data_IF_541245774996
#
_entry.id   IF_541245774996
#
_cell.length_a   1.000
_cell.length_b   1.000
_cell.length_c   1.000
_cell.angle_alpha   90.00
_cell.angle_beta   90.00
_cell.angle_gamma   90.00
#
_symmetry.space_group_name_H-M   'P 1'
#
loop_
_entity.id
_entity.type
_entity.pdbx_description
1 polymer ?
#
# COMPACT_ATOMS: atom_id res chain seq x y z
N UNK A 1 -25.13 1.12 -29.75
CA UNK A 1 -24.61 0.06 -28.68
C UNK A 1 -22.89 0.18 -28.64
N UNK A 2 -22.62 0.98 -29.71
CA UNK A 2 -21.10 0.65 -29.33
C UNK A 2 -20.27 1.62 -29.19
N UNK A 3 -20.67 2.71 -28.16
CA UNK A 3 -19.62 3.80 -27.60
C UNK A 3 -19.49 3.74 -26.48
N UNK A 4 -20.39 3.16 -25.05
CA UNK A 4 -19.90 3.18 -23.63
C UNK A 4 -18.78 1.85 -23.75
N UNK A 5 -18.68 1.12 -24.58
CA UNK A 5 -17.54 -0.32 -24.39
C UNK A 5 -16.38 0.59 -24.60
N UNK A 6 -16.16 1.19 -25.69
CA UNK A 6 -14.94 1.67 -26.11
C UNK A 6 -14.15 3.09 -25.18
N UNK A 7 -15.75 3.75 -24.23
CA UNK A 7 -14.91 4.62 -23.36
C UNK A 7 -14.76 4.03 -21.93
N UNK A 8 -15.18 2.79 -21.78
CA UNK A 8 -14.61 2.28 -20.67
C UNK A 8 -13.45 1.37 -21.06
N UNK A 9 -13.50 0.84 -21.76
CA UNK A 9 -11.85 0.46 -22.19
C UNK A 9 -10.87 1.72 -22.53
N UNK A 10 -10.85 2.75 -23.04
CA UNK A 10 -10.02 3.85 -22.83
C UNK A 10 -9.95 4.63 -21.23
N UNK A 11 -10.56 4.24 -20.32
CA UNK A 11 -10.27 4.70 -19.15
C UNK A 11 -9.30 3.72 -18.12
N UNK A 12 -9.73 2.38 -18.49
CA UNK A 12 -8.69 1.40 -17.89
C UNK A 12 -7.54 1.39 -18.27
N UNK A 13 -7.37 2.06 -19.93
CA UNK A 13 -5.88 2.48 -20.65
C UNK A 13 -5.35 2.87 -19.60
N UNK A 14 -5.97 3.89 -19.71
CA UNK A 14 -5.13 5.55 -18.94
C UNK A 14 -4.99 5.25 -17.45
N UNK A 15 -5.79 4.38 -16.51
CA UNK A 15 -5.18 4.11 -15.03
C UNK A 15 -4.12 2.93 -15.12
N UNK A 16 -4.42 1.97 -16.35
CA UNK A 16 -2.60 1.02 -16.30
C UNK A 16 -1.55 1.89 -16.48
N UNK A 17 -1.44 2.64 -17.63
CA UNK A 17 -0.62 3.72 -17.97
C UNK A 17 0.25 5.12 -16.65
N UNK A 18 -0.73 5.18 -15.65
CA UNK A 18 -0.19 5.94 -14.79
C UNK A 18 0.53 5.83 -13.81
N UNK A 19 0.38 3.76 -13.22
CA UNK A 19 0.92 3.35 -12.60
C UNK A 19 2.49 2.48 -12.83
N UNK A 20 2.94 2.93 -13.81
CA UNK A 20 4.12 2.36 -14.55
C UNK A 20 5.33 3.42 -15.00
N UNK A 21 5.06 4.63 -14.62
CA UNK A 21 5.79 5.85 -14.66
C UNK A 21 6.68 6.20 -13.57
N UNK A 22 6.31 5.66 -12.62
CA UNK A 22 7.01 6.12 -11.20
C UNK A 22 7.98 5.10 -10.64
N UNK A 23 7.91 3.89 -10.90
CA UNK A 23 8.75 2.68 -10.64
C UNK A 23 9.69 2.63 -11.33
N UNK A 24 9.88 2.59 -12.63
CA UNK A 24 10.90 2.10 -13.88
C UNK A 24 12.10 3.28 -13.25
N UNK A 25 12.75 3.49 -12.49
CA UNK A 25 13.96 4.60 -12.11
C UNK A 25 14.81 4.22 -11.24
N UNK A 26 14.00 3.38 -10.36
CA UNK A 26 14.76 3.27 -8.79
C UNK A 26 14.67 1.47 -8.38
N UNK A 27 14.51 0.49 -9.27
CA UNK A 27 14.17 -0.76 -8.65
C UNK A 27 14.41 -1.55 -10.03
N UNK A 28 15.43 -1.65 -10.03
CA UNK A 28 16.29 -2.83 -10.60
C UNK A 28 17.88 -2.81 -11.42
N UNK A 29 18.72 -2.34 -10.67
CA UNK A 29 20.21 -2.69 -11.02
C UNK A 29 20.52 -4.58 -10.50
N UNK A 30 19.65 -5.48 -11.16
CA UNK A 30 20.30 -6.42 -11.19
C UNK A 30 21.60 -6.72 -11.04
N UNK A 31 22.21 -7.07 -9.89
CA UNK A 31 23.36 -7.23 -9.18
C UNK A 31 24.14 -8.42 -9.92
N UNK A 32 24.06 -8.64 -11.07
CA UNK A 32 24.27 -10.05 -11.90
C UNK A 32 25.03 -9.45 -13.31
N UNK A 33 24.16 -8.40 -13.79
CA UNK A 33 24.35 -7.84 -14.95
C UNK A 33 25.45 -6.66 -15.00
N UNK A 34 26.28 -6.35 -13.95
CA UNK A 34 27.44 -5.51 -14.84
C UNK A 34 28.61 -5.85 -15.25
N UNK A 35 29.01 -5.74 -16.35
CA UNK A 35 30.41 -6.32 -16.72
C UNK A 35 31.43 -5.90 -16.05
N UNK A 36 32.22 -6.18 -15.41
CA UNK A 36 33.82 -5.51 -14.83
C UNK A 36 34.31 -4.42 -15.78
N UNK A 37 34.30 -3.47 -15.24
CA UNK A 37 35.18 -2.32 -15.50
C UNK A 37 34.50 -1.09 -15.39
N UNK A 38 34.51 -0.76 -14.40
CA UNK A 38 33.13 0.76 -14.20
C UNK A 38 34.18 1.45 -12.79
N UNK A 39 34.69 2.51 -13.37
CA UNK A 39 36.01 3.08 -12.20
C UNK A 39 35.43 3.79 -11.01
N UNK A 40 36.37 4.22 -10.19
CA UNK A 40 35.80 4.80 -8.75
C UNK A 40 34.79 5.53 -8.44
N UNK A 41 33.74 5.19 -8.01
CA UNK A 41 32.91 6.93 -6.85
C UNK A 41 32.16 7.08 -7.37
N UNK A 42 30.81 6.38 -7.97
CA UNK A 42 29.81 6.63 -7.56
C UNK A 42 29.26 6.16 -6.14
N UNK A 43 29.27 6.53 -5.32
CA UNK A 43 28.40 6.30 -4.29
C UNK A 43 27.09 6.56 -4.51
N UNK A 44 26.38 5.50 -4.96
CA UNK A 44 24.76 5.42 -5.13
C UNK A 44 24.31 5.68 -3.36
N UNK A 45 24.20 7.20 -3.21
CA UNK A 45 23.20 7.14 -1.81
C UNK A 45 22.00 6.45 -2.38
N UNK A 46 21.17 5.34 -2.27
CA UNK A 46 20.58 4.58 -2.04
C UNK A 46 19.16 5.38 -1.38
N UNK A 47 18.28 5.67 -2.18
CA UNK A 47 17.24 6.87 -1.98
C UNK A 47 16.53 5.86 -1.10
N UNK A 48 16.36 6.37 0.23
CA UNK A 48 15.80 5.34 0.88
C UNK A 48 13.82 5.98 1.19
N UNK A 49 13.32 4.81 0.40
CA UNK A 49 12.12 5.29 -0.13
C UNK A 49 11.39 5.32 1.58
N UNK A 50 10.38 6.87 1.60
CA UNK A 50 9.54 7.73 2.32
C UNK A 50 8.50 6.86 3.02
N UNK A 51 8.33 6.49 4.13
CA UNK A 51 7.45 5.35 4.40
C UNK A 51 7.04 6.10 6.14
N UNK A 52 5.35 6.25 5.77
CA UNK A 52 4.14 6.61 4.88
C UNK A 52 4.99 7.36 3.96
N UNK A 53 4.50 6.94 2.36
CA UNK A 53 5.22 8.16 1.53
C UNK A 53 3.56 8.72 1.37
N UNK A 54 4.44 10.33 0.68
CA UNK A 54 3.36 11.19 0.26
C UNK A 54 2.06 11.34 -0.22
N UNK A 55 1.55 9.94 -0.95
CA UNK A 55 0.62 9.71 -1.73
C UNK A 55 0.06 8.84 -0.43
N UNK A 56 0.37 7.65 0.13
CA UNK A 56 -0.27 7.43 1.73
C UNK A 56 -0.88 8.34 2.15
N UNK A 57 0.05 9.22 2.58
CA UNK A 57 -1.02 10.41 3.49
C UNK A 57 -1.82 11.34 3.13
N UNK A 58 -1.76 11.53 1.84
CA UNK A 58 -3.08 12.54 0.95
C UNK A 58 -3.76 11.33 0.85
N UNK A 59 -4.02 9.70 0.45
CA UNK A 59 -4.84 8.94 0.16
C UNK A 59 -5.71 8.65 1.92
N UNK A 60 -5.00 8.96 2.68
CA UNK A 60 -5.36 8.50 4.22
C UNK A 60 -6.46 9.68 4.46
N UNK A 61 -5.85 10.52 4.32
CA UNK A 61 -6.62 12.24 4.36
C UNK A 61 -8.12 12.02 3.65
N UNK A 62 -7.96 11.80 2.36
CA UNK A 62 -9.43 11.71 1.50
C UNK A 62 -9.66 10.35 2.19
N UNK A 63 -9.43 9.11 2.64
CA UNK A 63 -10.29 7.91 3.10
C UNK A 63 -11.03 8.56 4.06
N UNK A 64 -10.30 9.27 5.05
CA UNK A 64 -10.73 9.98 6.44
C UNK A 64 -12.10 10.87 6.62
N UNK A 65 -12.19 11.91 5.27
CA UNK A 65 -12.83 12.42 4.64
C UNK A 65 -14.02 11.75 4.37
N UNK A 66 -14.35 10.65 3.59
CA UNK A 66 -15.33 9.75 2.75
C UNK A 66 -15.88 9.39 4.08
N UNK A 67 -14.95 8.30 5.16
CA UNK A 67 -15.39 7.57 6.46
C UNK A 67 -15.98 9.10 7.07
N UNK A 68 -15.86 10.35 7.41
CA UNK A 68 -16.27 11.38 7.94
C UNK A 68 -18.09 11.06 7.40
N UNK A 69 -18.43 11.58 6.14
CA UNK A 69 -18.98 11.81 5.78
C UNK A 69 -20.35 10.85 5.17
N UNK A 70 -19.31 9.38 5.51
CA UNK A 70 -20.54 8.28 5.41
C UNK A 70 -21.44 7.90 6.59
N UNK A 71 -22.55 7.16 6.44
CA UNK A 71 -23.61 7.02 7.13
C UNK A 71 -22.93 5.59 7.98
N UNK A 72 -23.12 5.04 9.00
CA UNK A 72 -22.59 3.54 10.05
C UNK A 72 -22.72 2.58 9.13
N UNK A 73 -23.32 2.10 8.30
CA UNK A 73 -23.43 1.53 7.03
C UNK A 73 -22.64 1.45 5.89
N UNK A 74 -22.43 2.90 5.41
CA UNK A 74 -21.01 2.97 4.98
C UNK A 74 -19.70 2.58 5.67
N UNK A 75 -19.62 3.61 6.91
CA UNK A 75 -18.26 3.12 7.40
C UNK A 75 -18.01 2.05 7.78
N UNK A 76 -18.76 1.15 8.15
CA UNK A 76 -19.22 -0.33 8.41
C UNK A 76 -18.44 -0.98 7.25
N UNK A 77 -18.91 -0.61 5.84
CA UNK A 77 -18.54 -1.65 4.59
C UNK A 77 -16.99 -0.53 4.24
N UNK A 78 -16.93 0.35 4.59
CA UNK A 78 -15.23 0.77 3.94
C UNK A 78 -14.14 0.53 5.24
N UNK A 79 -14.51 -0.04 6.27
CA UNK A 79 -13.83 -0.65 7.25
C UNK A 79 -13.32 -2.12 6.87
N UNK A 80 -14.19 -2.96 6.49
CA UNK A 80 -14.71 -3.88 6.08
C UNK A 80 -13.53 -4.38 4.91
N UNK A 81 -13.96 -3.56 3.71
CA UNK A 81 -13.30 -3.78 2.39
C UNK A 81 -11.58 -2.93 2.79
N UNK A 82 -11.27 -1.69 3.55
CA UNK A 82 -10.00 -1.86 3.91
C UNK A 82 -9.57 -2.73 4.19
N UNK A 83 -9.78 -3.16 5.46
CA UNK A 83 -9.13 -4.44 6.43
C UNK A 83 -8.48 -6.06 5.26
N UNK A 84 -9.35 -6.32 4.18
CA UNK A 84 -10.23 -7.27 3.04
C UNK A 84 -8.60 -6.91 2.52
N UNK A 85 -8.77 -5.53 1.34
CA UNK A 85 -7.75 -4.93 0.45
C UNK A 85 -6.36 -5.04 1.57
N UNK A 86 -6.00 -4.61 2.59
CA UNK A 86 -4.93 -4.55 3.09
C UNK A 86 -4.57 -6.41 3.03
N UNK A 87 -4.82 -6.94 3.09
CA UNK A 87 -4.82 -8.90 3.08
C UNK A 87 -4.30 -9.44 1.88
N UNK A 88 -5.23 -8.93 0.99
CA UNK A 88 -5.03 -9.21 -0.10
C UNK A 88 -3.91 -9.00 -0.88
N UNK A 89 -3.52 -7.76 -0.71
CA UNK A 89 -2.10 -7.01 -1.44
C UNK A 89 -1.13 -7.45 -0.71
N UNK A 90 -0.82 -8.05 0.95
CA UNK A 90 0.15 -8.66 1.14
C UNK A 90 0.01 -10.30 0.78
N UNK A 91 -0.59 -10.84 0.75
CA UNK A 91 -0.86 -12.41 -0.24
C UNK A 91 -0.87 -12.15 -1.51
N UNK A 92 -0.53 -11.13 -2.46
CA UNK A 92 -0.54 -10.95 -3.82
C UNK A 92 0.87 -10.91 -3.46
N UNK A 93 1.84 -9.99 -3.07
CA UNK A 93 3.44 -9.69 -2.41
C UNK A 93 3.76 -11.59 -2.37
N UNK A 94 3.30 -11.83 -1.00
CA UNK A 94 3.57 -13.38 -1.14
C UNK A 94 3.81 -14.30 -2.29
N UNK A 95 2.19 -14.45 -2.97
CA UNK A 95 2.53 -15.33 -3.93
C UNK A 95 3.27 -14.97 -4.91
N UNK A 96 3.59 -13.28 -5.27
CA UNK A 96 4.49 -13.52 -6.62
C UNK A 96 6.08 -13.46 -6.18
N UNK A 97 6.02 -13.47 -5.14
CA UNK A 97 7.69 -13.66 -4.34
C UNK A 97 7.72 -15.26 -3.43
N UNK A 98 6.95 -16.20 -4.21
CA UNK A 98 6.85 -17.74 -3.85
C UNK A 98 8.21 -18.19 -4.14
N UNK A 99 8.69 -17.75 -5.07
CA UNK A 99 10.51 -18.51 -5.53
C UNK A 99 11.45 -17.27 -4.79
N UNK A 100 10.97 -16.90 -4.08
CA UNK A 100 11.71 -16.22 -2.87
C UNK A 100 11.97 -16.84 -1.37
N UNK A 101 13.17 -18.18 -1.54
CA UNK A 101 13.35 -19.15 -0.72
C UNK A 101 13.53 -18.45 0.72
N UNK A 102 13.72 -17.07 0.61
CA UNK A 102 14.16 -16.86 2.33
C UNK A 102 12.35 -15.61 2.58
N UNK A 103 12.11 -16.15 3.50
CA UNK A 103 10.51 -15.51 4.02
C UNK A 103 10.63 -14.72 5.02
N UNK A 104 12.03 -13.82 5.01
CA UNK A 104 12.12 -13.04 5.91
C UNK A 104 11.08 -11.97 5.12
N UNK A 105 11.23 -11.59 3.76
CA UNK A 105 9.72 -10.48 3.15
C UNK A 105 9.09 -10.90 3.91
N UNK A 106 8.31 -11.93 3.33
CA UNK A 106 7.15 -12.48 3.77
C UNK A 106 6.75 -12.40 4.95
N UNK A 107 7.42 -12.66 5.90
CA UNK A 107 7.09 -12.52 7.04
C UNK A 107 6.91 -11.32 7.56
N UNK A 108 7.38 -10.01 7.57
CA UNK A 108 7.94 -8.79 7.91
C UNK A 108 6.53 -8.31 7.48
N UNK A 109 6.19 -8.32 6.10
CA UNK A 109 4.49 -7.88 5.44
C UNK A 109 3.65 -8.49 6.60
N UNK A 110 3.54 -9.87 6.67
CA UNK A 110 2.59 -10.42 7.18
C UNK A 110 2.66 -9.61 9.23
N UNK A 111 4.01 -9.30 9.66
CA UNK A 111 4.05 -8.56 10.83
C UNK A 111 3.50 -7.26 10.73
N UNK A 112 3.48 -6.54 9.70
CA UNK A 112 2.89 -5.22 9.25
C UNK A 112 1.31 -5.47 9.10
N UNK A 113 0.57 -6.26 9.11
CA UNK A 113 -0.93 -6.14 8.56
C UNK A 113 -0.75 -6.98 9.88
N UNK A 114 -0.42 -7.64 10.90
CA UNK A 114 -0.77 -8.08 12.08
C UNK A 114 -0.78 -6.69 13.40
N UNK A 115 0.71 -5.78 12.58
CA UNK A 115 0.41 -4.65 13.46
C UNK A 115 -0.74 -3.40 12.66
N UNK A 116 -1.45 -3.83 11.59
CA UNK A 116 -2.38 -2.79 11.58
C UNK A 116 -4.12 -3.62 11.84
N UNK A 117 -3.96 -4.49 12.39
CA UNK A 117 -5.21 -5.22 12.86
C UNK A 117 -4.81 -4.58 14.41
N UNK A 118 -3.98 -4.91 15.17
CA UNK A 118 -3.80 -4.39 16.48
C UNK A 118 -4.04 -3.28 16.67
N UNK A 119 -3.78 -2.24 15.85
CA UNK A 119 -3.71 -1.00 16.30
C UNK A 119 -5.06 -0.53 15.96
N UNK A 120 -5.57 -0.71 15.08
CA UNK A 120 -6.94 -0.71 14.32
C UNK A 120 -8.08 -1.20 16.06
N UNK A 121 -7.97 -2.59 16.47
CA UNK A 121 -8.59 -2.98 17.60
C UNK A 121 -8.03 -2.16 19.01
N UNK A 122 -6.65 -1.95 19.18
CA UNK A 122 -6.74 -0.56 20.32
C UNK A 122 -6.89 0.92 19.91
N UNK A 123 -6.93 1.24 19.03
CA UNK A 123 -8.16 2.88 18.47
C UNK A 123 -9.58 2.25 18.72
N UNK A 124 -10.39 0.91 18.74
CA UNK A 124 -11.74 1.28 18.55
C UNK A 124 -11.79 0.59 20.24
N UNK A 125 -10.94 -0.22 21.24
CA UNK A 125 -10.76 -0.32 22.53
C UNK A 125 -10.61 1.05 23.22
N UNK A 126 -9.97 1.93 22.54
CA UNK A 126 -9.68 3.51 23.38
C UNK A 126 -10.86 4.34 23.15
N UNK A 127 -11.17 4.07 21.82
CA UNK A 127 -12.71 5.01 21.77
C UNK A 127 -14.11 4.24 22.44
N UNK A 128 -14.27 3.38 23.02
CA UNK A 128 -15.10 2.41 23.05
C UNK A 128 -15.92 2.57 21.94
N UNK A 129 -15.73 2.29 20.92
CA UNK A 129 -16.45 1.75 19.99
C UNK A 129 -16.05 1.35 18.99
N UNK A 130 -16.61 0.35 17.55
CA UNK A 130 -16.23 -0.05 16.55
C UNK A 130 -15.88 0.77 15.94
N UNK A 131 -16.57 2.14 15.59
CA UNK A 131 -17.19 2.57 14.56
C UNK A 131 -16.21 4.24 14.72
N UNK A 132 -14.13 3.29 14.55
CA UNK A 132 -13.37 4.64 14.53
C UNK A 132 -13.13 3.77 12.95
N UNK A 133 -12.54 5.31 12.36
CA UNK A 133 -11.54 4.92 11.19
C UNK A 133 -10.44 4.16 11.09
N UNK A 134 -9.60 3.64 10.20
CA UNK A 134 -8.90 2.77 10.68
C UNK A 134 -7.30 2.77 9.90
N UNK A 135 -7.89 4.21 9.22
CA UNK A 135 -6.72 5.01 8.60
C UNK A 135 -5.69 5.80 9.28
N UNK A 136 -5.57 6.10 10.35
CA UNK A 136 -4.61 7.03 11.40
C UNK A 136 -4.02 5.53 11.96
N UNK A 137 -4.91 4.78 12.51
CA UNK A 137 -4.16 3.86 13.46
C UNK A 137 -3.09 3.09 12.57
N UNK A 138 -3.87 2.97 11.49
CA UNK A 138 -2.43 1.90 10.35
C UNK A 138 -1.72 2.74 9.88
N UNK A 139 -1.66 4.27 9.50
CA UNK A 139 -0.37 4.94 9.45
C UNK A 139 0.70 4.85 10.21
N UNK A 140 -0.01 4.92 11.67
CA UNK A 140 0.94 4.91 12.77
C UNK A 140 2.32 3.39 12.69
N UNK A 141 0.91 2.61 12.60
CA UNK A 141 1.75 1.11 12.08
C UNK A 141 2.35 1.31 11.31
N UNK A 142 2.75 2.01 9.64
CA UNK A 142 3.34 2.00 8.55
C UNK A 142 4.72 2.98 9.18
N UNK A 143 4.65 3.94 9.62
CA UNK A 143 5.51 5.23 10.21
C UNK A 143 6.62 3.78 11.09
N UNK A 144 6.28 3.11 12.18
CA UNK A 144 6.97 2.26 13.14
C UNK A 144 7.82 1.37 11.93
N UNK A 145 7.02 0.49 11.08
CA UNK A 145 7.61 -0.61 10.16
C UNK A 145 8.88 0.45 9.26
N UNK A 146 8.29 1.24 8.81
CA UNK A 146 9.21 2.34 7.88
C UNK A 146 10.74 2.71 9.08
N UNK A 147 10.32 2.70 10.19
CA UNK A 147 11.26 2.88 11.29
C UNK A 147 12.16 1.95 11.56
N UNK A 148 11.78 0.70 11.11
CA UNK A 148 12.35 -0.29 11.39
C UNK A 148 13.35 -1.37 10.22
N UNK A 149 12.31 -1.13 9.53
CA UNK A 149 13.28 -1.44 8.11
C UNK A 149 14.31 -0.76 7.27
N UNK A 150 15.65 -1.62 7.17
CA UNK A 150 16.51 -0.99 6.05
C UNK A 150 15.92 -1.31 4.41
N UNK A 151 15.47 -2.11 4.72
CA UNK A 151 14.85 -2.52 2.85
C UNK A 151 14.30 -1.60 2.02
N UNK A 152 14.42 -1.07 0.80
CA UNK A 152 13.53 0.03 0.05
C UNK A 152 12.40 -1.40 -0.40
N UNK A 153 12.97 -2.58 -0.92
CA UNK A 153 11.58 -3.44 -1.33
C UNK A 153 10.21 -3.58 -0.53
N UNK A 154 10.45 -3.71 0.34
CA UNK A 154 9.87 -3.64 1.59
C UNK A 154 9.02 -2.44 2.07
N UNK A 155 9.47 -1.37 2.21
CA UNK A 155 9.22 0.34 2.27
C UNK A 155 8.14 0.28 1.35
N UNK A 156 8.65 0.42 -0.06
CA UNK A 156 7.54 0.11 -1.16
C UNK A 156 6.45 -0.61 -0.96
N UNK A 157 6.52 -1.93 -0.26
CA UNK A 157 5.59 -2.82 -0.17
C UNK A 157 4.66 -2.53 1.02
N UNK A 158 5.40 -1.93 1.68
CA UNK A 158 4.23 -1.79 3.15
C UNK A 158 3.44 -0.05 2.32
N UNK A 159 4.30 0.99 1.98
CA UNK A 159 3.32 1.67 0.99
C UNK A 159 2.17 0.97 0.08
N UNK A 160 2.29 0.26 -0.62
CA UNK A 160 1.98 -0.46 -1.64
C UNK A 160 0.63 -0.74 -1.30
N UNK A 161 0.28 -1.92 0.46
CA UNK A 161 -0.15 -2.20 0.89
C UNK A 161 -1.33 -1.11 1.34
N UNK A 162 -1.06 -0.08 2.23
CA UNK A 162 -1.76 0.99 2.46
C UNK A 162 -2.23 1.59 1.41
N UNK A 163 -1.61 2.13 -0.01
CA UNK A 163 -2.07 2.85 -0.54
C UNK A 163 -2.94 2.04 -1.46
N UNK A 164 -3.16 0.85 -1.73
CA UNK A 164 -4.32 -0.25 -1.82
C UNK A 164 -5.65 -0.04 -1.10
N UNK A 165 -4.92 -0.73 0.15
CA UNK A 165 -6.25 -0.78 1.09
C UNK A 165 -6.96 1.20 1.27
N UNK A 166 -6.37 2.31 1.01
CA UNK A 166 -7.31 3.38 1.08
C UNK A 166 -7.49 3.56 -0.25
N UNK A 167 -7.69 2.78 -1.48
CA UNK A 167 -8.21 3.23 -2.71
C UNK A 167 -10.25 3.50 -2.44
N UNK A 168 -10.29 4.41 -2.71
CA UNK A 168 -11.92 4.84 -2.73
C UNK A 168 -12.77 4.51 -4.12
N UNK A 169 -11.97 4.17 -4.99
CA UNK A 169 -12.88 3.68 -5.81
C UNK A 169 -13.23 2.15 -5.88
N UNK A 170 -12.62 0.89 -5.18
CA UNK A 170 -12.95 0.20 -4.32
C UNK A 170 -14.06 -0.12 -3.92
N UNK A 171 -14.53 1.24 -3.14
CA UNK A 171 -15.73 1.69 -2.50
C UNK A 171 -16.91 2.22 -3.16
N UNK A 172 -16.83 2.45 -4.58
CA UNK A 172 -18.05 2.89 -5.32
C UNK A 172 -19.07 1.98 -5.95
N UNK A 173 -18.90 0.95 -5.68
CA UNK A 173 -19.81 -0.22 -5.59
C UNK A 173 -20.92 -0.21 -4.22
N UNK A 174 -20.76 0.72 -3.04
CA UNK A 174 -21.55 1.22 -2.25
C UNK A 174 -22.20 2.17 -2.54
N UNK A 175 -22.89 2.59 -3.69
CA UNK A 175 -23.78 4.15 -3.19
C UNK A 175 -24.81 3.29 -4.16
#
# INVERSE_FOLDING_TARGET
MCGELVRKLFCCAAAALFLSASAVMAGAADRLALPEEAGPGVTESALVIETPSKEVVGRAAEFEELYAAGNAESRALLRRAFAKNMKERVELYVKLHYWKDDSWGKSELEKLLSSFDYKTKLSAYRAKSEDVCPAAACLDALKEFGGSIGDNELRFYGNEVMAYALRSDLYEDIR
#
